data_IF_634380430160
#
_entry.id   IF_634380430160
#
_cell.length_a   1.000
_cell.length_b   1.000
_cell.length_c   1.000
_cell.angle_alpha   90.00
_cell.angle_beta   90.00
_cell.angle_gamma   90.00
#
_symmetry.space_group_name_H-M   'P 1'
#
loop_
_entity.id
_entity.type
_entity.pdbx_description
1 polymer ?
#
# COMPACT_ATOMS: atom_id res chain seq x y z
N UNK A 1 -2.02 -2.79 -12.47
CA UNK A 1 -3.30 -2.02 -12.85
C UNK A 1 -2.64 -1.15 -14.37
N UNK A 2 -3.94 -0.82 -15.06
CA UNK A 2 -3.58 -0.62 -16.39
C UNK A 2 -4.09 0.75 -16.47
N UNK A 3 -3.70 1.86 -16.42
CA UNK A 3 -3.47 3.07 -16.67
C UNK A 3 -4.00 3.82 -17.88
N UNK A 4 -4.08 3.23 -19.06
CA UNK A 4 -4.25 3.48 -20.19
C UNK A 4 -5.65 4.75 -20.71
N UNK A 5 -6.48 4.25 -19.70
CA UNK A 5 -7.92 5.13 -19.38
C UNK A 5 -7.82 6.85 -19.29
N UNK A 6 -6.22 7.21 -18.95
CA UNK A 6 -5.65 8.38 -18.91
C UNK A 6 -5.06 9.02 -20.57
N UNK A 7 -5.33 8.21 -21.47
CA UNK A 7 -4.56 8.49 -22.33
C UNK A 7 -3.37 8.58 -22.33
N UNK A 8 -2.78 7.54 -21.53
CA UNK A 8 -1.34 7.73 -20.96
C UNK A 8 -0.42 6.75 -21.87
N UNK A 9 0.54 6.44 -22.39
CA UNK A 9 1.30 5.30 -22.80
C UNK A 9 1.12 4.14 -22.01
N UNK A 10 1.04 2.99 -22.24
CA UNK A 10 1.29 1.69 -21.31
C UNK A 10 2.64 1.68 -20.35
N UNK A 11 3.51 2.71 -20.95
CA UNK A 11 4.82 2.88 -20.26
C UNK A 11 4.27 2.77 -18.33
N UNK A 12 3.26 3.50 -18.29
CA UNK A 12 2.91 3.87 -17.09
C UNK A 12 2.09 3.02 -16.44
N UNK A 13 1.40 1.89 -17.07
CA UNK A 13 1.10 0.75 -16.77
C UNK A 13 1.72 0.27 -14.89
N UNK A 14 1.35 -0.18 -14.15
CA UNK A 14 2.03 -1.18 -12.97
C UNK A 14 2.08 -2.75 -13.22
N UNK A 15 2.95 -3.47 -13.42
CA UNK A 15 3.19 -4.56 -13.84
C UNK A 15 2.63 -5.30 -12.65
N UNK A 16 2.43 -6.32 -12.97
CA UNK A 16 1.47 -7.51 -11.82
C UNK A 16 0.97 -6.90 -10.46
N UNK A 17 0.67 -5.30 -10.52
CA UNK A 17 0.01 -5.37 -9.02
C UNK A 17 -1.49 -5.82 -9.00
N UNK A 18 -2.46 -6.19 -10.17
CA UNK A 18 -3.83 -6.70 -10.19
C UNK A 18 -2.91 -8.86 -9.63
N UNK A 19 -2.14 -8.73 -9.91
CA UNK A 19 -1.37 -10.90 -9.42
C UNK A 19 -1.23 -10.74 -7.91
N UNK A 20 -0.69 -9.15 -8.07
CA UNK A 20 0.06 -8.49 -6.21
C UNK A 20 -1.46 -8.91 -5.32
N UNK A 21 -2.24 -8.17 -5.53
CA UNK A 21 -3.76 -8.08 -4.69
C UNK A 21 -4.55 -9.57 -4.76
N UNK A 22 -4.56 -10.25 -5.69
CA UNK A 22 -5.12 -11.57 -5.82
C UNK A 22 -4.27 -12.34 -4.92
N UNK A 23 -2.92 -12.67 -4.98
CA UNK A 23 -1.87 -13.40 -4.24
C UNK A 23 -2.34 -12.96 -2.96
N UNK A 24 -2.12 -11.80 -2.41
CA UNK A 24 -2.66 -11.53 -1.06
C UNK A 24 -3.58 -11.70 -0.58
N UNK A 25 -4.95 -11.80 -0.86
CA UNK A 25 -6.45 -12.08 -0.98
C UNK A 25 -6.13 -13.80 -0.46
N UNK A 26 -5.50 -14.40 -1.54
CA UNK A 26 -5.77 -15.83 -1.27
C UNK A 26 -4.83 -16.05 0.46
N UNK A 27 -3.65 -14.89 0.84
CA UNK A 27 -3.26 -15.30 2.00
C UNK A 27 -4.31 -15.06 2.86
N UNK A 28 -4.71 -13.66 2.74
CA UNK A 28 -5.93 -13.39 3.67
C UNK A 28 -6.88 -14.57 3.88
N UNK A 29 -7.18 -14.72 3.62
CA UNK A 29 -8.36 -16.56 3.40
C UNK A 29 -7.63 -17.48 4.02
N UNK A 30 -6.47 -18.24 3.67
CA UNK A 30 -6.08 -19.48 3.55
C UNK A 30 -5.00 -19.12 5.32
N UNK A 31 -4.49 -17.69 5.52
CA UNK A 31 -3.61 -17.94 6.65
C UNK A 31 -4.04 -16.78 7.67
N UNK A 32 -5.20 -15.91 7.08
CA UNK A 32 -5.43 -15.26 8.18
C UNK A 32 -6.97 -15.56 8.74
N UNK A 33 -7.77 -16.46 8.22
CA UNK A 33 -9.07 -17.52 7.99
C UNK A 33 -10.15 -16.06 7.73
N UNK A 34 -9.92 -15.06 7.21
CA UNK A 34 -10.61 -14.11 6.32
C UNK A 34 -11.97 -14.53 5.37
N UNK A 35 -13.24 -14.61 6.00
CA UNK A 35 -14.04 -15.03 4.93
C UNK A 35 -14.25 -14.44 3.82
N UNK A 36 -14.22 -15.00 2.70
CA UNK A 36 -14.11 -14.91 1.38
C UNK A 36 -15.11 -13.55 1.21
N UNK A 37 -16.59 -13.81 1.14
CA UNK A 37 -17.62 -12.66 1.68
C UNK A 37 -17.55 -11.38 1.82
N UNK A 38 -16.24 -11.38 2.88
CA UNK A 38 -15.39 -9.70 3.91
C UNK A 38 -14.77 -9.61 2.88
N UNK A 39 -14.04 -9.74 2.02
CA UNK A 39 -13.07 -9.24 0.72
C UNK A 39 -13.38 -8.97 -0.40
N UNK A 40 -13.01 -7.59 -0.51
CA UNK A 40 -13.09 -6.97 -2.19
C UNK A 40 -11.92 -7.12 -2.86
N UNK A 41 -11.24 -7.49 -3.58
CA UNK A 41 -10.67 -7.11 -4.75
C UNK A 41 -11.04 -6.49 -6.05
N UNK A 42 -10.22 -5.56 -6.14
CA UNK A 42 -10.77 -4.09 -7.11
C UNK A 42 -9.85 -3.77 -8.40
N UNK A 43 -9.47 -5.02 -9.26
CA UNK A 43 -8.57 -4.58 -10.27
C UNK A 43 -8.91 -3.38 -11.51
N UNK A 44 -7.97 -2.66 -11.45
CA UNK A 44 -8.23 -1.03 -12.44
C UNK A 44 -9.07 -0.23 -11.87
N UNK A 45 -8.87 -0.01 -10.02
CA UNK A 45 -10.15 0.52 -9.51
C UNK A 45 -10.29 2.10 -9.88
N UNK A 46 -11.06 2.42 -10.36
CA UNK A 46 -11.29 4.06 -10.73
C UNK A 46 -11.22 4.91 -9.59
N UNK A 47 -11.29 5.83 -9.14
CA UNK A 47 -11.76 7.00 -8.14
C UNK A 47 -12.91 6.55 -7.14
N UNK A 48 -14.31 6.57 -8.13
CA UNK A 48 -15.47 6.08 -7.68
C UNK A 48 -14.91 4.76 -7.15
N UNK A 49 -14.89 3.87 -7.03
CA UNK A 49 -14.69 2.71 -7.03
C UNK A 49 -13.68 2.35 -5.88
N UNK A 50 -12.52 3.11 -5.66
CA UNK A 50 -11.85 2.74 -4.66
C UNK A 50 -12.44 3.64 -3.34
N UNK A 51 -13.30 4.61 -3.55
CA UNK A 51 -14.10 5.18 -2.48
C UNK A 51 -14.67 4.48 -1.90
N UNK A 52 -15.74 3.83 -3.15
CA UNK A 52 -16.92 3.30 -2.64
C UNK A 52 -16.43 2.12 -1.40
N UNK A 53 -15.27 1.42 -2.09
CA UNK A 53 -14.76 -0.18 -1.52
C UNK A 53 -13.91 0.69 0.10
N UNK A 54 -13.74 1.57 -0.25
CA UNK A 54 -12.85 2.00 1.26
C UNK A 54 -13.95 2.42 2.06
N UNK A 55 -14.85 3.11 1.54
CA UNK A 55 -16.45 3.09 2.39
C UNK A 55 -16.96 1.68 2.93
N UNK A 56 -17.00 0.54 1.99
CA UNK A 56 -17.29 -0.63 2.11
C UNK A 56 -16.85 -1.07 3.85
N UNK A 57 -15.86 -1.15 3.52
CA UNK A 57 -14.39 -1.65 4.49
C UNK A 57 -14.87 -0.68 5.81
N UNK A 58 -14.88 0.03 5.63
CA UNK A 58 -14.99 0.95 7.30
C UNK A 58 -16.39 0.53 7.59
N UNK A 59 -17.45 0.19 6.98
CA UNK A 59 -18.93 0.36 7.10
C UNK A 59 -18.84 -1.53 7.81
N UNK A 60 -18.23 -1.96 7.43
CA UNK A 60 -17.96 -3.54 8.09
C UNK A 60 -17.59 -3.30 9.65
N UNK A 61 -16.80 -2.43 10.09
CA UNK A 61 -16.41 -2.07 11.47
C UNK A 61 -17.64 -1.26 12.28
N UNK A 62 -18.63 -0.79 11.48
CA UNK A 62 -19.41 0.08 12.59
C UNK A 62 -20.48 -0.67 13.31
N UNK A 63 -19.95 -1.95 13.61
CA UNK A 63 -21.23 -2.13 14.79
C UNK A 63 -20.21 -3.86 15.41
N UNK A 64 -18.88 -3.72 15.41
CA UNK A 64 -18.38 -4.49 15.90
C UNK A 64 -16.64 -4.05 16.38
N UNK A 65 -16.27 -3.80 17.38
CA UNK A 65 -15.24 -2.89 17.78
C UNK A 65 -14.43 -3.92 17.84
N UNK A 66 -14.19 -5.06 18.05
CA UNK A 66 -13.62 -6.16 17.54
C UNK A 66 -12.95 -6.59 16.18
N UNK A 67 -13.73 -5.61 15.47
CA UNK A 67 -13.22 -6.22 13.93
C UNK A 67 -11.27 -5.70 13.71
N UNK A 68 -10.97 -6.52 12.86
CA UNK A 68 -10.15 -6.22 12.10
C UNK A 68 -10.01 -6.04 11.06
N UNK A 69 -9.80 -5.16 10.49
CA UNK A 69 -9.44 -3.98 8.79
C UNK A 69 -8.57 -4.09 8.09
N UNK A 70 -8.05 -4.90 7.18
CA UNK A 70 -7.00 -4.85 5.90
C UNK A 70 -7.23 -4.37 4.99
N UNK A 71 -6.66 -3.03 4.80
CA UNK A 71 -6.79 -2.21 3.13
C UNK A 71 -5.10 -2.99 2.68
N UNK A 72 -5.38 -3.28 1.56
CA UNK A 72 -3.85 -3.49 0.63
C UNK A 72 -3.86 -2.61 -0.66
N UNK A 73 -2.93 -2.08 -1.06
CA UNK A 73 -3.16 -1.19 -2.20
C UNK A 73 -1.40 -1.87 -3.00
N UNK A 74 -1.57 -1.76 -4.38
CA UNK A 74 -0.65 -1.99 -5.07
C UNK A 74 -0.71 -1.32 -6.63
N UNK A 75 -0.15 -0.32 -6.85
CA UNK A 75 -0.33 0.60 -7.68
C UNK A 75 0.68 1.81 -7.81
N UNK A 76 -0.16 3.12 -8.33
CA UNK A 76 0.82 4.45 -8.28
C UNK A 76 0.70 5.02 -6.95
N UNK A 77 1.60 5.61 -6.29
CA UNK A 77 1.64 6.90 -5.86
C UNK A 77 1.68 7.91 -6.15
N UNK A 78 1.19 9.14 -5.70
CA UNK A 78 1.98 10.66 -6.30
C UNK A 78 1.79 11.08 -4.82
N UNK A 79 2.77 12.68 -4.97
CA UNK A 79 2.40 13.80 -4.01
C UNK A 79 1.86 14.91 -4.31
N UNK A 80 0.95 15.68 -3.13
CA UNK A 80 0.29 16.66 -4.16
C UNK A 80 1.30 17.90 -3.92
N UNK A 81 1.82 18.28 -4.85
CA UNK A 81 3.40 19.74 -5.27
C UNK A 81 3.34 20.49 -4.24
N UNK A 82 2.26 21.24 -3.77
CA UNK A 82 2.05 22.16 -2.93
C UNK A 82 2.24 22.27 -1.32
N UNK A 83 1.24 20.72 -0.65
CA UNK A 83 1.14 20.23 0.56
C UNK A 83 2.31 19.02 0.72
N UNK A 84 2.26 18.35 -0.30
CA UNK A 84 3.75 16.86 -0.26
C UNK A 84 2.37 15.87 0.17
N UNK A 85 1.55 16.15 0.19
CA UNK A 85 0.64 14.77 1.05
C UNK A 85 0.63 13.87 -0.34
N UNK A 86 0.94 12.54 0.37
CA UNK A 86 0.60 11.34 -0.68
C UNK A 86 -0.77 10.65 -1.19
N UNK A 87 -0.80 10.67 -1.98
CA UNK A 87 -2.20 9.87 -2.39
C UNK A 87 -2.14 8.93 -3.52
N UNK A 88 -2.74 7.54 -3.22
CA UNK A 88 -2.74 6.39 -3.96
C UNK A 88 -3.86 7.20 -5.13
N UNK A 89 -3.70 6.65 -5.74
CA UNK A 89 -3.69 6.91 -7.73
C UNK A 89 -4.79 5.87 -8.43
N UNK A 90 -5.82 6.02 -8.50
CA UNK A 90 -7.19 5.71 -9.58
C UNK A 90 -6.64 5.32 -10.48
N UNK A 91 -6.74 4.38 -11.45
CA UNK A 91 -6.48 3.85 -13.08
C UNK A 91 -7.23 5.32 -14.13
N UNK A 92 -8.13 5.50 -13.47
CA UNK A 92 -8.61 6.70 -14.28
C UNK A 92 -8.22 8.06 -14.07
N UNK A 93 -6.98 8.94 -13.30
CA UNK A 93 -6.87 9.92 -13.32
C UNK A 93 -5.42 10.32 -13.43
N UNK A 94 -5.26 11.34 -13.91
CA UNK A 94 -4.03 11.49 -14.13
C UNK A 94 -3.33 12.64 -12.92
N UNK A 95 -1.96 12.58 -13.37
CA UNK A 95 -0.93 13.23 -12.50
C UNK A 95 -1.13 14.76 -12.24
N UNK A 96 -2.43 15.47 -12.95
CA UNK A 96 -2.54 16.96 -12.40
C UNK A 96 -4.21 17.10 -11.93
N UNK A 97 -5.05 15.93 -11.54
CA UNK A 97 -5.95 15.58 -10.66
C UNK A 97 -6.16 14.77 -9.87
N UNK A 98 -4.55 14.08 -8.99
CA UNK A 98 -4.24 13.17 -8.07
C UNK A 98 -5.18 13.61 -6.68
N UNK A 99 -5.94 15.04 -6.31
CA UNK A 99 -6.80 15.04 -5.29
C UNK A 99 -8.05 14.40 -5.27
N UNK A 100 -8.62 13.64 -6.62
CA UNK A 100 -9.68 12.55 -7.10
C UNK A 100 -9.11 11.26 -6.31
N UNK A 101 -8.14 10.99 -6.10
CA UNK A 101 -7.13 9.94 -5.50
C UNK A 101 -7.63 9.48 -4.26
N UNK A 102 -7.17 8.58 -3.48
CA UNK A 102 -7.25 8.63 -2.01
C UNK A 102 -5.76 9.24 -1.30
N UNK A 103 -5.67 10.43 -0.32
CA UNK A 103 -4.75 10.74 0.28
C UNK A 103 -4.10 10.00 1.64
N UNK A 104 -3.22 9.69 1.78
CA UNK A 104 -2.88 8.90 3.33
C UNK A 104 -3.40 9.02 4.14
N UNK A 105 -3.66 10.78 4.70
CA UNK A 105 -4.17 11.18 5.55
C UNK A 105 -5.62 10.89 5.88
N UNK A 106 -6.46 11.03 4.84
CA UNK A 106 -8.03 10.74 4.76
C UNK A 106 -7.92 9.30 4.58
N UNK A 107 -7.07 7.79 3.83
CA UNK A 107 -7.30 6.76 4.39
C UNK A 107 -7.40 6.60 6.08
N UNK A 108 -6.25 6.63 6.66
CA UNK A 108 -5.87 6.76 8.06
C UNK A 108 -7.06 7.44 8.92
N UNK A 109 -7.98 8.16 8.54
CA UNK A 109 -8.82 9.12 9.42
C UNK A 109 -9.94 8.15 9.36
N UNK A 110 -10.56 8.17 7.66
CA UNK A 110 -11.18 7.18 7.44
C UNK A 110 -11.73 5.55 8.36
N UNK A 111 -10.23 4.96 8.43
CA UNK A 111 -10.44 3.58 9.02
C UNK A 111 -10.62 3.66 10.29
N UNK A 112 -10.15 5.04 11.01
CA UNK A 112 -10.51 5.67 12.39
C UNK A 112 -12.18 5.97 12.51
N UNK A 113 -12.75 6.10 11.77
CA UNK A 113 -14.16 6.68 11.84
C UNK A 113 -15.02 5.69 12.99
N UNK A 114 -14.47 4.51 12.97
CA UNK A 114 -15.17 3.34 14.03
C UNK A 114 -14.37 3.22 15.05
N UNK A 115 -14.24 2.11 16.14
CA UNK A 115 -13.13 1.95 17.32
C UNK A 115 -13.18 0.50 16.24
N UNK A 116 -11.96 -0.11 16.11
CA UNK A 116 -11.27 -1.65 15.59
C UNK A 116 -10.47 -1.74 16.38
N UNK A 117 -9.96 -3.53 16.69
CA UNK A 117 -9.50 -3.97 17.51
C UNK A 117 -7.99 -3.97 16.47
N UNK A 118 -7.71 -3.74 15.40
CA UNK A 118 -6.58 -3.10 14.59
C UNK A 118 -7.10 -2.26 13.05
N UNK A 119 -6.64 -2.17 12.29
CA UNK A 119 -6.54 -1.28 11.05
C UNK A 119 -5.00 -1.05 10.46
N UNK A 120 -5.00 -2.44 9.16
CA UNK A 120 -3.69 -2.55 9.20
C UNK A 120 -3.28 -2.25 7.43
N UNK A 121 -2.70 -1.19 7.06
CA UNK A 121 -2.73 -0.97 5.79
C UNK A 121 -0.88 -1.16 5.28
N UNK A 122 -1.12 -2.08 3.92
CA UNK A 122 -0.16 -2.02 3.16
C UNK A 122 -0.10 -2.16 2.32
N UNK A 123 1.24 -1.02 1.69
CA UNK A 123 1.36 -0.25 0.19
C UNK A 123 2.13 -0.59 -0.35
N UNK A 124 1.99 -1.61 -1.62
CA UNK A 124 2.95 -1.63 -2.45
C UNK A 124 3.22 -0.24 -3.81
N UNK A 125 3.00 0.64 -3.34
CA UNK A 125 3.14 2.14 -4.12
C UNK A 125 4.78 2.85 -3.63
N UNK A 126 4.93 3.80 -4.92
CA UNK A 126 5.66 4.71 -5.10
C UNK A 126 5.57 6.43 -4.76
N UNK A 127 5.86 6.92 -3.64
CA UNK A 127 5.78 8.45 -3.62
C UNK A 127 6.63 9.06 -3.59
N UNK A 128 7.63 9.14 -4.66
CA UNK A 128 8.82 10.03 -4.91
C UNK A 128 8.32 10.72 -6.23
N UNK A 129 7.50 10.88 -6.43
CA UNK A 129 7.22 11.37 -7.82
C UNK A 129 6.69 10.87 -9.34
N UNK A 130 7.91 9.70 -8.87
CA UNK A 130 8.14 8.66 -10.29
C UNK A 130 7.40 7.37 -10.42
N UNK A 131 7.16 7.06 -11.29
CA UNK A 131 6.01 5.76 -11.48
C UNK A 131 6.97 4.76 -10.85
N UNK A 132 6.29 3.47 -10.82
CA UNK A 132 6.78 1.73 -10.49
C UNK A 132 7.82 1.65 -11.21
N UNK A 133 7.51 1.94 -12.70
CA UNK A 133 7.96 0.95 -13.79
C UNK A 133 9.32 1.96 -15.01
N UNK A 134 8.57 3.15 -14.95
CA UNK A 134 8.90 4.18 -15.72
C UNK A 134 10.33 5.48 -15.15
N UNK A 135 11.11 5.70 -16.13
CA UNK A 135 11.72 6.86 -15.69
C UNK A 135 10.61 7.52 -15.34
N UNK A 136 11.28 8.49 -14.23
CA UNK A 136 10.05 9.67 -13.73
C UNK A 136 9.97 10.84 -14.93
N UNK A 137 8.40 10.73 -15.04
CA UNK A 137 8.22 11.65 -16.05
C UNK A 137 8.10 13.16 -15.94
N UNK A 138 8.60 13.74 -14.43
CA UNK A 138 8.76 14.82 -14.12
C UNK A 138 10.37 14.85 -12.97
N UNK A 139 11.22 13.96 -13.83
CA UNK A 139 12.58 14.39 -13.41
C UNK A 139 13.25 16.24 -13.88
N UNK A 140 12.38 16.62 -13.98
CA UNK A 140 12.67 18.29 -14.52
C UNK A 140 12.99 19.14 -12.86
N UNK A 141 14.68 18.97 -12.84
CA UNK A 141 15.29 19.85 -11.51
C UNK A 141 14.95 19.16 -10.43
N UNK A 142 16.27 17.91 -10.22
CA UNK A 142 16.95 18.05 -8.76
C UNK A 142 16.05 18.53 -7.53
N UNK A 143 14.90 18.68 -7.36
CA UNK A 143 14.23 18.56 -6.00
C UNK A 143 13.28 17.10 -5.23
N UNK A 144 14.57 16.86 -4.26
CA UNK A 144 14.04 15.68 -3.57
C UNK A 144 12.39 16.25 -2.90
N UNK A 145 11.36 15.48 -3.19
CA UNK A 145 10.46 16.02 -2.69
C UNK A 145 9.91 14.69 -1.65
N UNK A 146 10.31 15.18 -0.42
CA UNK A 146 9.88 14.40 0.96
C UNK A 146 8.30 14.50 1.30
N UNK A 147 7.71 13.34 1.19
CA UNK A 147 6.01 13.54 1.49
C UNK A 147 6.16 13.97 2.91
N UNK A 148 4.96 14.93 3.07
CA UNK A 148 4.60 14.98 4.15
C UNK A 148 3.14 14.38 4.83
N UNK A 149 3.04 12.80 5.10
CA UNK A 149 2.08 11.92 5.78
C UNK A 149 1.77 12.41 7.04
N UNK A 150 0.31 12.09 7.10
CA UNK A 150 -0.51 12.71 8.53
C UNK A 150 0.24 11.15 8.72
N UNK A 151 0.12 11.30 10.38
CA UNK A 151 0.50 10.07 11.17
C UNK A 151 -1.34 8.99 10.86
N UNK A 152 -1.14 7.83 11.04
CA UNK A 152 -1.98 6.91 11.31
C UNK A 152 -2.78 7.61 12.48
N UNK A 153 -4.35 6.84 12.89
CA UNK A 153 -5.18 7.24 13.87
C UNK A 153 -5.80 5.89 14.38
N UNK A 154 -5.91 5.86 15.20
CA UNK A 154 -7.19 5.16 16.20
C UNK A 154 -5.83 3.79 16.35
N UNK A 155 -6.38 2.66 16.30
CA UNK A 155 -5.38 1.35 16.19
C UNK A 155 -5.04 0.89 14.95
N UNK A 156 -4.43 1.68 14.01
CA UNK A 156 -3.90 1.65 12.30
C UNK A 156 -2.65 2.06 12.58
N UNK A 157 -1.93 0.75 12.01
CA UNK A 157 -0.37 -0.04 12.06
C UNK A 157 -0.53 0.34 10.05
N UNK A 158 0.51 0.90 9.50
CA UNK A 158 0.66 1.27 7.66
C UNK A 158 1.84 0.49 7.23
N UNK A 159 2.27 -0.39 6.68
CA UNK A 159 3.58 -0.34 6.05
C UNK A 159 3.45 -0.14 4.31
N UNK A 160 4.31 0.61 4.36
CA UNK A 160 5.18 0.92 2.81
C UNK A 160 5.93 0.42 1.70
N UNK A 161 5.78 0.32 1.32
CA UNK A 161 6.96 -0.60 0.40
C UNK A 161 8.27 0.26 0.21
N UNK A 162 8.44 1.87 0.35
CA UNK A 162 9.54 2.23 0.19
C UNK A 162 9.27 3.58 0.76
N UNK A 163 10.32 4.41 1.39
CA UNK A 163 10.48 5.67 1.88
C UNK A 163 9.83 6.65 0.51
N UNK A 164 9.85 8.10 0.96
CA UNK A 164 8.95 8.94 0.23
C UNK A 164 10.00 9.30 -1.00
N UNK A 165 11.02 9.20 -1.07
CA UNK A 165 12.18 8.99 -2.30
C UNK A 165 12.80 8.16 -3.36
N UNK A 166 12.13 6.82 -2.46
CA UNK A 166 12.63 5.68 -3.45
C UNK A 166 11.26 5.02 -4.09
N UNK A 167 11.45 4.21 -5.05
CA UNK A 167 10.56 3.90 -5.89
C UNK A 167 10.79 1.95 -5.85
N UNK A 168 8.86 1.72 -5.53
CA UNK A 168 9.08 0.34 -5.12
C UNK A 168 9.37 -0.21 -6.80
N UNK A 169 10.04 -1.65 -6.84
CA UNK A 169 10.82 -2.18 -7.56
C UNK A 169 9.54 -3.20 -8.26
N UNK A 170 9.80 -3.75 -9.70
CA UNK A 170 9.05 -4.88 -10.10
C UNK A 170 9.92 -6.11 -9.95
N UNK A 171 9.47 -7.34 -9.48
CA UNK A 171 10.39 -8.67 -9.37
C UNK A 171 9.78 -9.33 -10.75
N UNK A 172 10.50 -9.26 -12.21
CA UNK A 172 9.84 -10.01 -13.24
C UNK A 172 9.62 -11.75 -12.88
N UNK A 173 10.31 -12.31 -12.28
CA UNK A 173 10.98 -13.69 -12.45
C UNK A 173 9.60 -14.00 -11.18
N UNK A 174 9.17 -13.19 -10.09
CA UNK A 174 7.98 -13.96 -9.59
C UNK A 174 6.91 -13.40 -9.88
N UNK A 175 6.93 -12.58 -10.78
CA UNK A 175 5.93 -11.83 -11.41
C UNK A 175 4.57 -10.95 -10.51
N UNK A 176 5.32 -10.04 -9.54
CA UNK A 176 5.38 -9.49 -8.25
C UNK A 176 5.68 -8.05 -8.12
N UNK A 177 5.74 -7.08 -7.05
CA UNK A 177 6.12 -6.00 -6.16
C UNK A 177 7.12 -7.32 -5.82
N UNK A 178 8.48 -6.84 -5.15
CA UNK A 178 9.51 -7.01 -4.76
C UNK A 178 8.87 -7.27 -2.68
N UNK A 179 7.86 -6.02 -2.75
CA UNK A 179 7.79 -5.84 -1.12
C UNK A 179 6.51 -6.88 -0.99
N UNK A 180 5.62 -6.98 -2.27
CA UNK A 180 4.60 -7.49 -1.97
C UNK A 180 4.69 -9.48 -1.66
N UNK A 181 5.82 -9.54 -3.10
CA UNK A 181 6.81 -10.87 -2.69
C UNK A 181 6.71 -11.57 -1.67
N UNK A 182 7.83 -10.44 -0.60
CA UNK A 182 8.43 -10.51 0.39
C UNK A 182 7.69 -10.90 1.33
N UNK A 183 6.82 -9.80 1.51
CA UNK A 183 5.40 -9.84 2.66
C UNK A 183 4.90 -11.11 2.59
N UNK A 184 4.19 -11.55 1.62
CA UNK A 184 3.82 -12.70 1.08
C UNK A 184 4.35 -13.95 1.55
N UNK A 185 6.00 -13.68 1.08
CA UNK A 185 6.90 -14.49 1.64
C UNK A 185 6.92 -14.97 3.14
N UNK A 186 7.43 -14.36 3.72
CA UNK A 186 6.98 -14.23 5.54
C UNK A 186 6.13 -14.54 6.14
N UNK A 187 4.82 -13.93 5.84
CA UNK A 187 3.79 -14.61 6.25
C UNK A 187 3.64 -16.04 6.27
N UNK A 188 4.06 -16.68 4.88
CA UNK A 188 3.87 -17.90 4.41
C UNK A 188 4.94 -18.74 5.41
N UNK A 189 5.89 -18.36 5.64
CA UNK A 189 7.26 -19.16 5.91
C UNK A 189 7.23 -18.91 7.60
N UNK A 190 6.29 -18.05 8.16
CA UNK A 190 5.59 -17.67 9.75
C UNK A 190 4.30 -18.77 9.36
N UNK A 191 3.87 -19.48 8.72
CA UNK A 191 2.42 -19.92 8.82
C UNK A 191 1.25 -19.23 9.53
N UNK A 192 1.35 -18.09 9.73
CA UNK A 192 0.73 -16.77 9.89
C UNK A 192 0.82 -16.59 11.61
N UNK A 193 1.70 -17.06 12.08
CA UNK A 193 2.18 -16.91 13.84
C UNK A 193 3.50 -16.29 13.88
N UNK A 194 3.15 -15.03 13.81
CA UNK A 194 4.31 -13.79 13.56
C UNK A 194 3.90 -12.48 13.93
N UNK A 195 4.74 -11.47 14.90
CA UNK A 195 4.03 -10.41 15.12
C UNK A 195 4.40 -9.37 14.07
N UNK A 196 3.56 -8.28 14.10
CA UNK A 196 3.84 -7.10 13.19
C UNK A 196 4.79 -6.69 13.20
N UNK A 197 5.61 -6.54 14.30
CA UNK A 197 6.87 -5.77 14.05
C UNK A 197 7.83 -7.18 13.16
N UNK A 198 8.07 -7.99 13.71
CA UNK A 198 8.44 -9.22 13.26
C UNK A 198 8.36 -9.48 11.81
N UNK A 199 7.26 -9.29 11.16
CA UNK A 199 6.60 -9.24 10.67
C UNK A 199 7.16 -7.90 9.15
N UNK A 200 7.58 -6.96 9.74
CA UNK A 200 7.55 -5.73 9.05
C UNK A 200 9.38 -6.05 9.06
N UNK A 201 9.87 -5.87 9.93
CA UNK A 201 11.46 -6.56 10.35
C UNK A 201 12.21 -7.30 9.25
N UNK A 202 11.43 -8.76 9.15
CA UNK A 202 11.73 -9.58 8.19
C UNK A 202 11.52 -9.31 6.75
N UNK A 203 10.56 -9.10 6.49
CA UNK A 203 10.15 -8.00 5.04
C UNK A 203 10.77 -7.24 4.72
N UNK A 204 11.02 -5.77 5.86
CA UNK A 204 12.08 -5.29 5.27
C UNK A 204 13.51 -5.56 4.88
N UNK A 205 14.37 -6.60 5.55
CA UNK A 205 15.32 -6.78 5.70
C UNK A 205 15.55 -7.40 4.44
N UNK A 206 13.99 -8.34 3.81
CA UNK A 206 14.73 -9.06 2.46
C UNK A 206 14.43 -8.39 1.89
N UNK A 207 13.47 -7.21 1.18
CA UNK A 207 13.46 -5.83 0.45
C UNK A 207 14.60 -5.56 -0.25
N UNK A 208 15.01 -5.02 0.89
CA UNK A 208 16.69 -4.20 1.01
C UNK A 208 17.08 -5.25 0.58
N UNK A 209 17.78 -6.23 0.84
CA UNK A 209 18.78 -7.05 0.66
C UNK A 209 18.51 -7.20 -0.91
N UNK A 210 17.18 -8.12 -1.58
CA UNK A 210 16.94 -8.45 -3.08
C UNK A 210 16.81 -7.18 -3.50
N UNK A 211 16.94 -6.08 -3.11
CA UNK A 211 16.80 -4.58 -4.72
C UNK A 211 18.01 -4.07 -4.37
N UNK A 212 18.90 -4.41 -2.90
CA UNK A 212 20.42 -4.47 -3.53
C UNK A 212 21.44 -5.20 -4.72
N UNK A 213 20.48 -5.92 -4.74
CA UNK A 213 21.65 -7.05 -5.74
C UNK A 213 21.71 -6.45 -7.65
N UNK A 214 20.37 -5.84 -7.47
CA UNK A 214 19.47 -4.73 -9.29
C UNK A 214 20.02 -3.56 -8.94
N UNK A 215 21.00 -3.31 -8.10
CA UNK A 215 21.60 -1.72 -7.68
C UNK A 215 20.55 -1.04 -7.34
N UNK A 216 19.17 -1.19 -6.88
CA UNK A 216 17.94 -0.34 -5.97
C UNK A 216 18.30 -0.09 -5.13
N UNK A 217 17.74 0.72 -4.33
CA UNK A 217 17.36 0.99 -3.00
C UNK A 217 15.84 1.20 -2.84
N UNK A 218 15.36 0.46 -1.96
CA UNK A 218 14.24 0.59 -1.82
C UNK A 218 13.84 -0.33 -0.04
N UNK A 219 13.49 0.98 0.65
CA UNK A 219 13.38 0.75 2.27
C UNK A 219 12.33 0.68 2.65
N UNK A 220 11.25 -0.26 2.76
CA UNK A 220 10.28 -0.53 3.43
C UNK A 220 10.02 0.65 4.80
N UNK A 221 9.00 1.01 5.16
CA UNK A 221 8.43 1.59 5.74
C UNK A 221 7.52 1.42 6.72
N UNK A 222 7.56 1.63 8.15
CA UNK A 222 6.33 1.56 9.41
C UNK A 222 5.81 2.82 9.72
N UNK A 223 4.50 2.66 9.72
CA UNK A 223 4.29 3.55 10.53
C UNK A 223 2.80 3.58 11.32
N UNK A 224 2.76 3.60 12.90
CA UNK A 224 1.87 3.28 13.70
C UNK A 224 1.04 4.38 14.27
N UNK A 225 0.13 4.25 14.61
CA UNK A 225 -0.74 5.75 15.34
C UNK A 225 -0.18 5.75 16.63
N UNK A 226 0.37 6.69 17.42
CA UNK A 226 1.09 7.13 18.24
C UNK A 226 -0.04 6.91 19.37
N UNK A 227 -1.31 6.70 19.14
CA UNK A 227 -1.94 6.34 20.58
C UNK A 227 -2.12 4.78 20.65
N UNK A 228 -1.61 3.46 19.62
CA UNK A 228 -1.52 2.20 19.77
C UNK A 228 -0.29 1.82 20.28
N UNK A 229 -0.26 1.42 21.64
CA UNK A 229 0.86 0.64 22.35
C UNK A 229 0.80 -0.58 22.31
N UNK A 230 1.55 -1.55 22.00
CA UNK A 230 1.57 -2.39 21.98
C UNK A 230 1.35 -3.46 20.20
N UNK A 231 1.50 -2.55 19.75
CA UNK A 231 0.84 -2.80 17.92
C UNK A 231 2.30 -4.41 17.79
N UNK A 232 3.63 -3.92 18.33
CA UNK A 232 4.28 -4.66 17.86
C UNK A 232 4.30 -6.15 17.98
N UNK A 233 3.49 -6.25 19.29
CA UNK A 233 3.22 -7.91 19.63
C UNK A 233 2.02 -8.59 19.19
N UNK A 234 1.05 -8.05 18.79
CA UNK A 234 0.02 -8.47 17.78
C UNK A 234 0.46 -9.22 16.88
N UNK A 235 -0.47 -10.69 16.33
CA UNK A 235 0.04 -11.60 16.13
C UNK A 235 -1.66 -11.82 14.70
#
# INVERSE_FOLDING_TARGET
EDYSMTGANAEINVPYAVNDAVLFREYCVRTFGVPDGQIKVVPNATAGMMHEQLDWLVNMASTDPQAELIFYYSGHGNNDEATKEPYLLPVDITGKNIRLGISLSDLYKKLATYPVKGAYVFLDACFSGGYKSAAPLLAQKGVRVVPKVGLPQGNTLSFSSSSGDQTSSVYHEKKQGYYTYFLIKTIRDAKGNISMKELFDRTSAAVKRATALIDKIQEPQCMASPTWIGWEDIK
#
